data_IF_440562582785
#
_entry.id   IF_440562582785
#
_cell.length_a   1.000
_cell.length_b   1.000
_cell.length_c   1.000
_cell.angle_alpha   90.00
_cell.angle_beta   90.00
_cell.angle_gamma   90.00
#
_symmetry.space_group_name_H-M   'P 1'
#
loop_
_entity.id
_entity.type
_entity.pdbx_description
1 polymer ?
#
# COMPACT_ATOMS: atom_id res chain seq x y z
N UNK A 1 11.20 18.54 19.17
CA UNK A 1 10.04 19.24 18.65
C UNK A 1 9.99 20.16 17.75
N UNK A 2 9.22 19.26 16.45
CA UNK A 2 9.23 20.39 15.01
C UNK A 2 7.71 20.96 15.36
N UNK A 3 7.66 21.92 14.43
CA UNK A 3 6.57 22.92 14.19
C UNK A 3 6.10 22.95 12.59
N UNK A 4 5.01 22.46 12.87
CA UNK A 4 4.84 22.07 10.62
C UNK A 4 2.84 22.64 10.83
N UNK A 5 3.40 23.89 10.51
CA UNK A 5 1.90 25.30 10.76
C UNK A 5 1.01 24.83 9.72
N UNK A 6 -0.26 24.66 9.78
CA UNK A 6 -1.39 24.68 8.96
C UNK A 6 -1.39 25.25 8.21
N UNK A 7 -0.74 26.70 7.53
CA UNK A 7 -0.71 27.53 6.43
C UNK A 7 0.98 27.10 6.32
N UNK A 8 1.55 28.08 5.30
CA UNK A 8 2.69 28.27 5.27
C UNK A 8 3.16 28.70 6.43
N UNK A 9 4.60 29.11 6.57
CA UNK A 9 5.42 29.73 7.41
C UNK A 9 4.57 31.79 7.54
N UNK A 10 4.16 31.50 6.12
CA UNK A 10 3.72 33.53 5.72
C UNK A 10 2.71 33.42 5.73
N UNK A 11 1.75 32.20 5.52
CA UNK A 11 0.30 32.48 5.69
C UNK A 11 -0.03 32.45 7.35
N UNK A 12 0.75 31.90 8.13
CA UNK A 12 0.66 31.44 9.47
C UNK A 12 0.61 33.04 10.06
N UNK A 13 2.09 33.91 9.61
CA UNK A 13 2.50 34.84 10.06
C UNK A 13 1.39 36.52 10.11
N UNK A 14 0.80 35.98 8.99
CA UNK A 14 -0.38 36.76 7.88
C UNK A 14 -1.27 36.84 9.05
N UNK A 15 -1.91 35.32 9.27
CA UNK A 15 -2.97 35.22 9.77
C UNK A 15 -2.89 35.81 11.39
N UNK A 16 -2.24 35.23 12.23
CA UNK A 16 -1.75 35.69 13.89
C UNK A 16 -1.22 37.71 13.48
N UNK A 17 -0.98 38.17 12.77
CA UNK A 17 -0.57 39.53 12.92
C UNK A 17 -2.31 40.04 12.57
N UNK A 18 -3.14 39.69 11.62
CA UNK A 18 -4.18 39.94 11.12
C UNK A 18 -5.15 39.98 12.71
N UNK A 19 -5.02 38.86 13.64
CA UNK A 19 -5.55 38.93 14.17
C UNK A 19 -5.01 39.64 15.89
N UNK A 20 -3.88 39.88 15.70
CA UNK A 20 -3.35 41.15 16.57
C UNK A 20 -3.82 42.51 16.16
N UNK A 21 -3.70 42.90 14.92
CA UNK A 21 -4.38 44.00 14.66
C UNK A 21 -5.98 44.73 14.93
N UNK A 22 -6.52 43.39 14.96
CA UNK A 22 -8.25 43.37 15.39
C UNK A 22 -7.95 43.97 16.88
N UNK A 23 -7.33 43.15 17.41
CA UNK A 23 -7.07 43.13 18.66
C UNK A 23 -6.19 44.64 19.40
N UNK A 24 -5.42 45.08 18.63
CA UNK A 24 -4.46 45.99 19.30
C UNK A 24 -5.41 47.62 18.65
N UNK A 25 -5.59 47.79 17.65
CA UNK A 25 -6.37 48.96 17.52
C UNK A 25 -7.58 49.64 18.13
N UNK A 26 -8.17 48.33 18.71
CA UNK A 26 -9.50 49.21 19.61
C UNK A 26 -8.69 49.30 21.27
N UNK A 27 -7.80 48.30 21.51
CA UNK A 27 -7.00 48.39 22.81
C UNK A 27 -6.90 50.01 22.79
N UNK A 28 -6.10 50.32 21.91
CA UNK A 28 -5.72 51.50 22.22
C UNK A 28 -6.19 52.80 21.72
N UNK A 29 -7.23 52.74 21.14
CA UNK A 29 -8.27 53.91 20.61
C UNK A 29 -9.44 53.84 21.20
N UNK A 30 -10.07 52.36 21.99
CA UNK A 30 -11.12 52.53 22.47
C UNK A 30 -11.39 53.05 23.99
N UNK A 31 -12.27 53.87 24.37
CA UNK A 31 -12.33 53.89 25.98
C UNK A 31 -13.48 53.04 26.80
N UNK A 32 -12.90 51.88 26.45
CA UNK A 32 -13.72 50.33 27.36
C UNK A 32 -12.28 49.81 28.08
N UNK A 33 -12.62 49.10 28.78
CA UNK A 33 -12.00 48.06 29.66
C UNK A 33 -10.62 47.14 28.93
N UNK A 34 -10.04 48.09 29.06
CA UNK A 34 -8.68 47.47 28.27
C UNK A 34 -8.09 46.54 28.44
N UNK A 35 -8.30 45.76 29.67
CA UNK A 35 -8.29 44.17 29.72
C UNK A 35 -8.87 43.32 29.58
N UNK A 36 -9.68 43.35 28.46
CA UNK A 36 -10.52 42.59 27.82
C UNK A 36 -9.99 42.59 26.78
N UNK A 37 -9.07 43.35 26.10
CA UNK A 37 -8.13 43.50 25.26
C UNK A 37 -6.66 42.46 25.11
N UNK A 38 -6.22 42.79 26.16
CA UNK A 38 -4.99 41.93 26.59
C UNK A 38 -5.37 40.77 26.52
N UNK A 39 -6.63 40.33 27.28
CA UNK A 39 -6.96 39.22 27.48
C UNK A 39 -7.28 38.29 25.91
N UNK A 40 -7.79 39.01 24.73
CA UNK A 40 -7.91 38.86 23.53
C UNK A 40 -6.98 38.29 22.82
N UNK A 41 -5.70 39.08 22.80
CA UNK A 41 -4.51 38.99 22.65
C UNK A 41 -3.48 37.82 23.02
N UNK A 42 -3.37 37.53 24.21
CA UNK A 42 -3.35 36.37 24.91
C UNK A 42 -3.99 35.21 24.12
N UNK A 43 -5.40 34.89 23.95
CA UNK A 43 -6.18 34.02 23.20
C UNK A 43 -5.28 33.82 21.66
N UNK A 44 -4.83 34.69 21.29
CA UNK A 44 -4.48 35.07 20.10
C UNK A 44 -2.96 34.35 20.01
N UNK A 45 -2.07 34.68 21.48
CA UNK A 45 -1.16 33.88 21.04
C UNK A 45 -0.97 32.41 21.32
N UNK A 46 -2.06 31.87 21.85
CA UNK A 46 -2.29 30.19 22.47
C UNK A 46 -2.86 29.95 21.27
N UNK A 47 -3.45 30.13 20.48
CA UNK A 47 -4.11 30.72 18.60
C UNK A 47 -3.11 29.92 17.58
N UNK A 48 -2.60 31.35 18.45
CA UNK A 48 -1.02 31.00 17.22
C UNK A 48 0.31 29.88 17.65
N UNK A 49 0.05 29.58 18.87
CA UNK A 49 0.67 28.20 19.14
C UNK A 49 0.00 26.85 18.47
N UNK A 50 -1.00 26.89 18.46
CA UNK A 50 -1.82 25.80 18.21
C UNK A 50 -1.93 25.88 16.38
N UNK A 51 -1.74 26.90 16.09
CA UNK A 51 -2.00 26.87 14.23
C UNK A 51 -0.03 26.62 13.53
N UNK A 52 0.75 26.67 15.10
CA UNK A 52 2.12 25.96 15.12
C UNK A 52 2.04 24.43 14.74
N UNK A 53 1.36 23.92 15.02
CA UNK A 53 1.17 22.12 15.37
C UNK A 53 2.34 21.91 16.27
N UNK A 54 2.67 22.11 17.16
CA UNK A 54 4.05 21.81 17.99
C UNK A 54 3.69 20.34 17.77
N UNK A 55 4.76 19.21 17.20
CA UNK A 55 4.83 18.08 17.29
C UNK A 55 5.98 17.39 18.09
N UNK A 56 5.82 16.08 18.39
CA UNK A 56 7.28 15.29 18.76
C UNK A 56 7.33 14.34 17.78
N UNK A 57 8.13 14.30 17.24
CA UNK A 57 8.66 13.09 16.37
C UNK A 57 8.80 12.00 17.13
N UNK A 58 8.12 10.73 16.73
CA UNK A 58 7.96 9.50 17.45
C UNK A 58 8.62 8.66 16.33
N UNK A 59 9.60 7.87 16.30
CA UNK A 59 10.29 6.85 15.73
C UNK A 59 9.42 6.15 15.86
N UNK A 60 8.35 5.32 15.23
CA UNK A 60 7.50 3.93 14.81
C UNK A 60 8.73 3.23 15.02
N UNK A 61 8.28 2.33 16.02
CA UNK A 61 9.33 0.66 15.94
C UNK A 61 8.53 -0.29 15.84
N UNK A 62 7.87 -0.98 14.92
CA UNK A 62 7.09 -2.29 15.05
C UNK A 62 7.91 -3.45 15.66
N UNK A 63 7.79 -3.86 16.48
CA UNK A 63 8.78 -5.22 16.80
C UNK A 63 7.69 -6.34 16.12
N UNK A 64 8.80 -7.15 15.25
CA UNK A 64 7.44 -8.69 14.30
C UNK A 64 8.55 -9.48 14.77
N UNK A 65 8.22 -10.67 15.12
CA UNK A 65 8.55 -11.89 15.32
C UNK A 65 9.21 -12.13 13.48
N UNK A 66 10.20 -12.38 13.59
CA UNK A 66 10.86 -12.33 12.22
C UNK A 66 11.48 -14.04 12.20
N UNK A 67 11.57 -15.44 11.76
CA UNK A 67 12.00 -16.27 11.18
C UNK A 67 13.08 -16.19 10.95
N UNK A 68 14.65 -16.84 11.80
CA UNK A 68 15.73 -16.44 10.93
C UNK A 68 15.85 -17.38 9.70
N UNK A 69 14.96 -17.18 8.77
CA UNK A 69 15.09 -17.84 7.70
C UNK A 69 14.60 -17.13 6.47
N UNK A 70 15.32 -17.00 5.56
CA UNK A 70 15.32 -16.40 3.95
C UNK A 70 15.32 -17.72 3.03
N UNK A 71 13.71 -17.67 2.49
CA UNK A 71 13.19 -18.54 1.48
C UNK A 71 13.43 -17.64 0.31
N UNK A 72 14.21 -18.45 -0.61
CA UNK A 72 14.09 -18.35 -1.98
C UNK A 72 13.50 -19.24 -2.94
N UNK A 73 12.14 -18.52 -4.00
CA UNK A 73 11.43 -19.39 -4.78
C UNK A 73 12.37 -19.09 -6.11
N UNK A 74 12.55 -19.89 -6.95
CA UNK A 74 12.96 -20.03 -8.35
C UNK A 74 12.48 -20.60 -9.11
N UNK A 75 11.58 -19.67 -9.77
CA UNK A 75 10.72 -20.55 -10.42
C UNK A 75 11.02 -19.99 -12.09
N UNK A 76 10.79 -21.23 -12.95
CA UNK A 76 10.59 -21.18 -13.93
C UNK A 76 9.75 -20.73 -14.56
N UNK A 77 9.75 -19.66 -15.93
CA UNK A 77 8.53 -19.17 -16.13
C UNK A 77 8.95 -19.25 -17.90
N UNK A 78 9.35 -20.24 -18.58
CA UNK A 78 9.80 -20.37 -19.86
C UNK A 78 8.01 -20.47 -20.31
N UNK A 79 8.50 -20.99 -21.89
CA UNK A 79 7.26 -20.98 -22.57
C UNK A 79 6.70 -22.55 -22.23
N UNK A 80 7.71 -23.39 -21.93
CA UNK A 80 7.23 -25.00 -21.67
C UNK A 80 6.60 -25.17 -19.93
N UNK A 81 6.56 -23.99 -19.11
CA UNK A 81 5.52 -23.96 -17.88
C UNK A 81 3.92 -23.52 -18.48
N UNK A 82 3.77 -23.25 -19.77
CA UNK A 82 2.25 -23.37 -20.03
C UNK A 82 1.54 -24.79 -20.75
N UNK A 83 2.71 -25.63 -20.66
CA UNK A 83 2.29 -27.00 -21.03
C UNK A 83 0.60 -27.61 -20.35
N UNK A 84 -0.06 -28.17 -20.55
CA UNK A 84 -1.12 -28.73 -19.93
C UNK A 84 -0.63 -30.54 -19.80
N UNK A 85 -0.24 -30.60 -18.60
CA UNK A 85 0.01 -31.93 -18.17
C UNK A 85 0.43 -31.97 -17.14
N UNK A 86 -0.30 -31.17 -15.87
CA UNK A 86 -0.02 -31.25 -14.62
C UNK A 86 -1.73 -31.52 -14.16
N UNK A 87 -1.83 -32.70 -13.19
CA UNK A 87 -3.04 -32.64 -12.81
C UNK A 87 -4.17 -33.09 -13.97
N UNK A 88 -3.79 -33.82 -14.47
CA UNK A 88 -4.54 -33.88 -15.96
C UNK A 88 -3.90 -33.05 -17.15
N UNK A 89 -5.02 -32.02 -17.41
CA UNK A 89 -4.75 -31.14 -18.25
C UNK A 89 -4.45 -29.60 -18.14
N UNK A 90 -4.50 -29.43 -16.69
CA UNK A 90 -3.65 -28.11 -16.03
C UNK A 90 -2.45 -27.43 -16.59
N UNK A 91 -1.93 -26.11 -16.60
CA UNK A 91 -0.52 -25.76 -17.21
C UNK A 91 0.15 -26.16 -16.10
N UNK A 92 1.78 -26.68 -15.99
CA UNK A 92 2.53 -27.11 -14.99
C UNK A 92 2.71 -25.48 -13.95
N UNK A 93 2.70 -24.07 -14.59
CA UNK A 93 2.59 -23.14 -13.47
C UNK A 93 1.92 -23.23 -12.80
N UNK A 94 0.13 -23.41 -12.70
CA UNK A 94 -0.87 -23.06 -11.73
C UNK A 94 -0.38 -24.19 -10.70
N UNK A 95 0.29 -25.53 -10.83
CA UNK A 95 0.30 -26.39 -10.15
C UNK A 95 1.85 -25.83 -9.25
N UNK A 96 3.01 -25.14 -9.79
CA UNK A 96 3.89 -24.56 -9.38
C UNK A 96 3.41 -23.66 -8.02
N UNK A 97 2.33 -22.65 -8.49
CA UNK A 97 1.67 -21.65 -7.86
C UNK A 97 1.20 -22.06 -6.64
N UNK A 98 0.34 -23.17 -6.79
CA UNK A 98 -0.16 -23.83 -5.80
C UNK A 98 1.20 -24.57 -4.28
N UNK A 99 1.35 -25.12 -5.16
CA UNK A 99 2.79 -25.75 -4.67
C UNK A 99 3.39 -24.42 -3.78
N UNK A 100 3.99 -23.56 -4.40
CA UNK A 100 4.47 -21.85 -3.40
C UNK A 100 3.73 -21.76 -2.51
N UNK A 101 2.53 -21.34 -2.74
CA UNK A 101 1.76 -20.69 -1.45
C UNK A 101 1.57 -21.82 -0.19
N UNK A 102 1.25 -23.55 -0.46
CA UNK A 102 1.54 -24.07 0.57
C UNK A 102 2.95 -24.11 1.41
N UNK A 103 3.82 -23.99 0.48
CA UNK A 103 5.28 -23.62 1.23
C UNK A 103 5.12 -22.70 2.09
N UNK A 104 4.74 -21.69 1.34
CA UNK A 104 5.15 -20.05 1.69
C UNK A 104 3.74 -20.30 3.25
N UNK A 105 2.85 -20.76 3.23
CA UNK A 105 2.31 -20.88 4.54
C UNK A 105 3.61 -22.31 5.75
N UNK A 106 3.79 -23.07 5.29
CA UNK A 106 4.64 -23.25 5.81
C UNK A 106 5.85 -22.96 6.64
N UNK A 107 6.17 -21.62 6.03
CA UNK A 107 7.54 -20.94 6.67
C UNK A 107 7.08 -19.89 7.28
N UNK A 108 6.21 -19.86 7.90
CA UNK A 108 5.33 -18.61 8.87
C UNK A 108 6.21 -17.47 9.55
N UNK A 109 6.61 -16.63 9.13
CA UNK A 109 7.07 -15.12 9.70
C UNK A 109 8.36 -15.54 8.96
N UNK A 110 8.96 -16.16 7.91
CA UNK A 110 10.58 -16.18 7.22
C UNK A 110 10.30 -14.90 6.37
N UNK A 111 11.10 -14.57 6.08
CA UNK A 111 11.43 -13.44 4.59
C UNK A 111 11.13 -14.47 3.66
N UNK A 112 10.70 -14.35 2.51
CA UNK A 112 9.88 -14.90 1.09
C UNK A 112 10.49 -14.26 0.16
N UNK A 113 11.29 -14.63 -0.81
CA UNK A 113 12.03 -14.08 -2.40
C UNK A 113 11.33 -14.93 -3.29
N UNK A 114 10.89 -14.15 -4.28
CA UNK A 114 10.57 -15.07 -5.91
C UNK A 114 11.46 -14.47 -6.79
N UNK A 115 12.30 -15.33 -7.65
CA UNK A 115 13.18 -14.98 -8.65
C UNK A 115 12.46 -16.35 -9.91
N UNK A 116 12.22 -15.51 -11.10
CA UNK A 116 11.59 -16.04 -11.93
C UNK A 116 13.20 -16.17 -13.31
N UNK A 117 12.82 -17.53 -13.78
CA UNK A 117 13.69 -17.18 -15.05
C UNK A 117 13.04 -17.80 -16.67
N UNK A 118 13.63 -17.43 -17.45
CA UNK A 118 13.14 -17.70 -18.90
C UNK A 118 14.25 -17.50 -19.52
N UNK A 119 14.37 -16.93 -20.38
CA UNK A 119 15.51 -16.51 -21.42
C UNK A 119 16.68 -15.32 -20.80
N UNK A 120 15.80 -14.94 -19.43
CA UNK A 120 16.83 -14.24 -18.35
C UNK A 120 16.24 -14.36 -17.17
N UNK A 121 16.94 -14.29 -16.00
CA UNK A 121 16.23 -14.41 -14.60
C UNK A 121 16.13 -12.77 -14.20
N UNK A 122 15.04 -12.43 -13.42
CA UNK A 122 14.88 -11.42 -12.39
C UNK A 122 14.05 -11.95 -11.57
N UNK A 123 14.58 -10.61 -9.98
CA UNK A 123 14.01 -10.98 -9.04
C UNK A 123 12.39 -9.93 -9.01
N UNK A 124 11.05 -10.77 -9.12
CA UNK A 124 9.99 -10.44 -9.48
C UNK A 124 9.70 -9.60 -7.68
N UNK A 125 10.19 -10.52 -6.28
CA UNK A 125 10.18 -9.96 -5.36
C UNK A 125 10.84 -10.37 -4.42
N UNK A 126 11.73 -8.93 -3.99
CA UNK A 126 12.96 -9.32 -2.91
C UNK A 126 12.43 -9.67 -1.90
N UNK A 127 12.97 -10.47 -1.02
CA UNK A 127 12.71 -11.24 0.60
C UNK A 127 11.89 -10.08 1.43
N UNK A 128 10.77 -10.71 1.48
CA UNK A 128 9.81 -9.80 2.04
C UNK A 128 9.53 -10.30 3.16
N UNK A 129 8.65 -10.03 4.76
CA UNK A 129 7.85 -10.37 5.96
C UNK A 129 6.63 -10.58 5.40
N UNK A 130 6.23 -9.78 4.24
CA UNK A 130 4.64 -9.82 4.07
C UNK A 130 4.25 -11.11 3.08
N UNK A 131 3.82 -11.96 3.85
CA UNK A 131 3.12 -12.85 3.19
C UNK A 131 2.21 -12.93 1.99
N UNK A 132 1.30 -11.81 2.39
CA UNK A 132 0.25 -11.25 1.47
C UNK A 132 0.71 -10.97 0.33
N UNK A 133 1.74 -10.50 0.64
CA UNK A 133 2.52 -9.52 -0.71
C UNK A 133 2.77 -10.66 -1.37
N UNK A 134 3.67 -11.72 -1.64
CA UNK A 134 4.34 -12.81 -1.66
C UNK A 134 2.73 -13.66 -2.55
N UNK A 135 2.16 -13.71 -1.74
CA UNK A 135 0.70 -14.60 -2.80
C UNK A 135 0.51 -13.49 -3.60
N UNK A 136 0.35 -12.66 -3.69
CA UNK A 136 -0.29 -12.09 -4.54
C UNK A 136 0.60 -11.61 -5.27
N UNK A 137 1.99 -11.55 -5.66
CA UNK A 137 3.06 -11.99 -6.83
C UNK A 137 3.37 -12.93 -7.48
N UNK A 138 2.43 -14.60 -6.36
CA UNK A 138 2.59 -15.81 -7.12
C UNK A 138 1.40 -15.92 -7.83
N UNK A 139 -0.03 -15.43 -7.91
CA UNK A 139 -1.24 -15.18 -8.52
C UNK A 139 -0.61 -14.69 -10.13
N UNK A 140 -0.17 -13.69 -9.79
CA UNK A 140 -0.11 -12.87 -11.34
C UNK A 140 1.46 -13.37 -11.86
N UNK A 141 2.07 -14.42 -11.54
CA UNK A 141 2.93 -15.26 -12.59
C UNK A 141 2.29 -15.51 -13.63
N UNK A 142 3.24 -15.77 -14.78
CA UNK A 142 3.05 -16.19 -16.09
C UNK A 142 3.66 -16.51 -16.87
N UNK A 143 3.54 -17.41 -17.79
CA UNK A 143 5.04 -17.91 -18.66
C UNK A 143 5.15 -16.93 -19.49
N UNK A 144 6.79 -17.18 -20.32
CA UNK A 144 7.03 -16.06 -20.79
C UNK A 144 6.43 -16.38 -22.29
N UNK A 145 6.08 -14.97 -22.58
CA UNK A 145 5.15 -15.36 -24.19
C UNK A 145 6.03 -15.93 -25.54
N UNK A 146 5.43 -16.83 -25.98
CA UNK A 146 6.23 -17.56 -26.83
C UNK A 146 7.18 -16.47 -28.24
N UNK A 147 6.73 -15.26 -28.40
CA UNK A 147 7.20 -14.24 -29.36
C UNK A 147 8.52 -13.86 -28.30
N UNK A 148 8.73 -13.81 -26.99
CA UNK A 148 10.12 -13.77 -26.36
C UNK A 148 11.13 -14.50 -26.30
N UNK A 149 10.87 -15.48 -26.13
CA UNK A 149 11.38 -17.01 -26.28
C UNK A 149 12.66 -16.89 -27.17
N UNK A 150 13.59 -17.04 -26.00
CA UNK A 150 15.23 -16.96 -27.18
C UNK A 150 15.99 -18.08 -27.22
N UNK A 151 15.31 -18.98 -26.16
CA UNK A 151 16.07 -20.34 -25.65
C UNK A 151 15.86 -19.97 -23.72
N UNK A 152 15.96 -21.03 -22.97
CA UNK A 152 15.98 -21.44 -21.59
C UNK A 152 16.81 -22.44 -21.36
N UNK A 153 17.57 -21.92 -20.30
CA UNK A 153 18.50 -22.73 -19.55
C UNK A 153 18.04 -22.83 -17.75
N UNK A 154 18.43 -24.34 -17.84
CA UNK A 154 18.27 -24.59 -16.48
C UNK A 154 18.26 -23.99 -15.27
N UNK A 155 20.08 -23.26 -15.52
CA UNK A 155 21.16 -22.82 -14.40
C UNK A 155 21.07 -21.18 -14.36
N UNK A 156 19.60 -20.53 -15.67
CA UNK A 156 19.53 -19.22 -15.89
C UNK A 156 19.29 -18.17 -14.88
N UNK A 157 18.79 -18.33 -13.30
CA UNK A 157 18.84 -18.16 -12.11
C UNK A 157 20.03 -17.75 -11.25
N UNK A 158 21.25 -18.83 -11.72
CA UNK A 158 21.90 -18.68 -10.74
C UNK A 158 22.73 -17.74 -10.27
N UNK A 159 23.13 -16.56 -11.34
CA UNK A 159 23.67 -14.91 -10.91
C UNK A 159 23.26 -14.75 -10.31
N UNK A 160 21.57 -14.27 -10.25
CA UNK A 160 20.90 -13.74 -9.85
C UNK A 160 20.36 -14.56 -8.21
N UNK A 161 20.17 -15.66 -7.87
CA UNK A 161 19.97 -16.25 -6.60
C UNK A 161 21.14 -15.70 -5.57
N UNK A 162 22.70 -16.19 -5.90
CA UNK A 162 23.86 -16.10 -6.08
C UNK A 162 24.42 -14.33 -5.16
N UNK A 163 23.95 -13.82 -5.78
CA UNK A 163 23.59 -11.84 -5.87
C UNK A 163 23.05 -12.01 -4.70
N UNK A 164 21.79 -12.38 -4.80
CA UNK A 164 20.53 -12.15 -3.74
C UNK A 164 20.97 -12.81 -2.08
N UNK A 165 21.47 -13.93 -1.92
CA UNK A 165 22.05 -14.44 -1.47
C UNK A 165 23.09 -13.88 -0.42
N UNK A 166 24.45 -13.32 -1.27
CA UNK A 166 25.30 -12.68 -1.18
C UNK A 166 25.29 -11.44 -0.78
N UNK A 167 24.12 -10.58 -1.09
CA UNK A 167 24.14 -9.44 -0.51
C UNK A 167 23.35 -9.48 1.18
N UNK A 168 22.29 -10.52 1.14
CA UNK A 168 21.64 -10.47 2.40
C UNK A 168 22.37 -11.53 3.62
N UNK A 169 23.46 -12.31 3.40
CA UNK A 169 24.27 -12.34 4.29
C UNK A 169 25.40 -11.50 4.77
N UNK A 170 25.44 -10.38 4.02
CA UNK A 170 26.16 -9.13 4.49
C UNK A 170 25.23 -8.16 5.17
N UNK A 171 23.80 -8.49 5.27
CA UNK A 171 22.97 -7.74 5.90
C UNK A 171 22.34 -8.57 7.39
N UNK A 172 22.14 -9.44 7.07
CA UNK A 172 21.36 -10.36 7.90
C UNK A 172 22.45 -11.88 8.53
N UNK A 173 23.53 -11.69 8.86
CA UNK A 173 24.74 -13.16 8.46
C UNK A 173 24.42 -14.39 9.16
N UNK A 174 23.17 -14.39 10.03
CA UNK A 174 22.37 -15.15 11.33
C UNK A 174 21.57 -16.18 10.38
N UNK A 175 20.98 -15.34 9.36
CA UNK A 175 19.85 -15.96 8.88
C UNK A 175 19.82 -17.65 7.89
N UNK A 176 19.26 -18.48 8.04
CA UNK A 176 19.69 -19.99 7.23
C UNK A 176 18.72 -19.72 5.81
N UNK A 177 19.60 -19.74 4.22
CA UNK A 177 19.21 -19.23 3.11
C UNK A 177 18.78 -21.15 3.07
N UNK A 178 16.85 -20.51 2.55
CA UNK A 178 16.44 -22.24 2.16
C UNK A 178 16.28 -21.86 0.43
N UNK A 179 16.54 -23.05 -0.27
CA UNK A 179 16.13 -22.54 -1.78
C UNK A 179 15.04 -23.53 -2.13
N UNK A 180 14.02 -23.10 -2.91
CA UNK A 180 13.12 -23.99 -3.75
C UNK A 180 13.44 -23.38 -5.46
N UNK A 181 13.43 -24.70 -6.15
CA UNK A 181 13.86 -24.53 -7.50
C UNK A 181 12.51 -25.32 -8.06
N UNK A 182 11.64 -24.68 -9.20
CA UNK A 182 10.47 -25.07 -9.83
C UNK A 182 11.07 -24.76 -11.10
N UNK A 183 10.68 -26.33 -11.77
CA UNK A 183 10.77 -26.38 -13.24
C UNK A 183 10.55 -27.67 -13.80
N UNK A 184 10.53 -27.67 -15.50
CA UNK A 184 10.75 -29.00 -15.53
C UNK A 184 11.76 -29.80 -15.86
N UNK A 185 13.19 -28.72 -16.18
CA UNK A 185 14.48 -28.88 -16.52
C UNK A 185 14.94 -29.22 -18.07
N UNK A 186 13.22 -28.58 -18.69
CA UNK A 186 13.82 -28.48 -20.22
C UNK A 186 15.06 -27.69 -20.71
N UNK A 187 16.18 -27.58 -21.49
CA UNK A 187 16.98 -26.68 -21.75
C UNK A 187 16.66 -27.02 -23.18
N UNK A 188 16.86 -25.60 -23.92
CA UNK A 188 17.00 -25.58 -25.28
C UNK A 188 17.91 -24.20 -26.14
N UNK A 189 18.83 -24.07 -24.85
CA UNK A 189 19.95 -23.47 -25.39
C UNK A 189 21.29 -24.80 -25.64
N UNK A 190 22.37 -24.60 -26.20
CA UNK A 190 22.89 -25.60 -26.72
C UNK A 190 23.86 -25.99 -25.97
N UNK A 191 24.08 -24.29 -25.17
CA UNK A 191 25.64 -24.08 -23.80
C UNK A 191 25.16 -25.44 -22.47
N UNK A 192 26.31 -25.99 -22.16
CA UNK A 192 26.28 -26.76 -21.20
C UNK A 192 25.95 -25.97 -20.28
N UNK A 193 24.76 -26.50 -19.15
CA UNK A 193 23.86 -25.95 -17.86
C UNK A 193 25.60 -25.83 -16.76
N UNK A 194 25.86 -24.63 -16.33
CA UNK A 194 26.34 -24.47 -14.88
C UNK A 194 26.14 -25.04 -14.24
N UNK A 195 27.08 -24.68 -12.64
CA UNK A 195 26.74 -25.78 -11.72
C UNK A 195 26.80 -24.81 -10.95
N UNK A 196 25.81 -25.12 -10.21
CA UNK A 196 25.49 -24.40 -8.97
C UNK A 196 26.21 -24.56 -7.56
N UNK A 197 27.24 -25.98 -7.53
CA UNK A 197 28.27 -26.27 -6.37
C UNK A 197 28.63 -25.20 -6.06
N UNK A 198 29.11 -23.48 -6.49
CA UNK A 198 29.96 -22.62 -6.11
C UNK A 198 29.46 -22.42 -4.54
N UNK A 199 27.94 -22.11 -4.70
CA UNK A 199 27.03 -21.64 -3.63
C UNK A 199 26.37 -22.73 -2.52
N UNK A 200 26.50 -23.59 -3.17
CA UNK A 200 25.78 -25.08 -2.70
C UNK A 200 25.58 -25.06 -0.92
N UNK A 201 26.99 -24.42 -0.25
CA UNK A 201 27.64 -24.58 0.99
C UNK A 201 26.78 -23.46 2.11
N UNK A 202 25.87 -22.30 1.29
CA UNK A 202 25.31 -21.17 2.20
C UNK A 202 23.89 -21.36 2.27
N UNK A 203 23.37 -22.54 1.42
CA UNK A 203 22.24 -23.29 1.70
C UNK A 203 21.67 -24.48 2.65
N UNK A 204 20.90 -24.16 3.70
CA UNK A 204 20.77 -24.86 4.92
C UNK A 204 19.71 -25.85 4.62
N UNK A 205 18.79 -25.62 3.40
CA UNK A 205 17.60 -26.55 3.22
C UNK A 205 17.10 -25.77 2.03
N UNK A 206 16.04 -26.89 1.67
CA UNK A 206 15.72 -26.62 0.49
C UNK A 206 15.23 -28.01 -0.45
N UNK A 207 14.64 -27.78 -1.96
CA UNK A 207 14.64 -28.43 -2.69
C UNK A 207 14.09 -28.48 -3.82
N UNK A 208 13.82 -29.46 -5.25
CA UNK A 208 14.02 -29.40 -6.38
C UNK A 208 12.62 -29.80 -6.75
N UNK A 209 11.76 -29.25 -7.38
CA UNK A 209 10.30 -29.42 -7.73
C UNK A 209 10.53 -29.63 -9.24
N UNK A 210 9.80 -30.86 -9.77
CA UNK A 210 10.23 -31.33 -10.78
C UNK A 210 8.76 -31.06 -11.95
N UNK A 211 8.34 -30.45 -12.83
CA UNK A 211 6.58 -30.39 -13.01
C UNK A 211 6.70 -31.11 -14.21
N UNK A 212 5.37 -31.69 -15.41
CA UNK A 212 5.45 -32.43 -16.35
C UNK A 212 5.54 -33.79 -16.18
N UNK A 213 5.02 -34.23 -18.08
CA UNK A 213 5.46 -35.73 -17.86
C UNK A 213 6.32 -36.22 -18.75
N UNK A 214 7.08 -37.40 -18.98
CA UNK A 214 7.59 -37.86 -20.07
C UNK A 214 6.80 -37.82 -21.10
N UNK A 215 5.66 -38.27 -21.11
CA UNK A 215 4.34 -37.93 -22.52
C UNK A 215 4.45 -37.11 -23.10
N UNK A 216 4.28 -35.66 -22.18
CA UNK A 216 4.73 -34.32 -22.25
C UNK A 216 3.13 -33.99 -22.86
N UNK A 217 3.29 -32.58 -21.88
CA UNK A 217 2.05 -31.77 -22.34
C UNK A 217 2.36 -30.00 -23.79
N UNK A 218 0.88 -30.30 -24.59
CA UNK A 218 0.83 -29.03 -25.01
C UNK A 218 1.02 -27.92 -24.60
N UNK A 219 1.73 -26.86 -25.33
CA UNK A 219 1.92 -25.71 -24.58
C UNK A 219 0.88 -24.52 -25.23
N UNK A 220 0.00 -23.99 -23.93
CA UNK A 220 -1.17 -23.01 -24.54
C UNK A 220 0.00 -21.82 -24.80
N UNK A 221 -0.87 -20.92 -26.23
CA UNK A 221 -0.48 -19.93 -26.50
C UNK A 221 -1.02 -18.60 -25.88
N UNK A 222 -0.35 -18.21 -24.84
CA UNK A 222 -0.94 -17.04 -24.50
C UNK A 222 -0.45 -15.80 -24.80
N UNK A 223 -1.03 -15.40 -25.92
CA UNK A 223 -0.16 -13.84 -26.81
C UNK A 223 -1.11 -12.86 -25.73
N UNK A 224 -0.55 -11.74 -25.68
CA UNK A 224 -0.79 -10.54 -24.57
C UNK A 224 -1.81 -9.86 -25.56
N UNK A 225 -2.00 -9.83 -26.85
CA UNK A 225 -2.50 -9.45 -27.49
C UNK A 225 -3.51 -10.82 -28.62
N UNK A 226 -5.11 -10.63 -28.76
CA UNK A 226 -5.76 -12.06 -28.91
C UNK A 226 -5.73 -11.89 -30.72
N UNK A 227 -4.36 -11.10 -31.11
CA UNK A 227 -4.58 -11.60 -32.71
C UNK A 227 -3.63 -12.82 -32.94
N UNK A 228 -4.39 -14.12 -32.81
CA UNK A 228 -3.99 -14.97 -33.30
C UNK A 228 -3.24 -15.14 -34.22
N UNK A 229 -2.19 -16.15 -34.50
CA UNK A 229 -1.38 -16.38 -35.44
C UNK A 229 -1.91 -17.00 -36.27
N UNK A 230 -2.17 -16.03 -37.53
CA UNK A 230 -2.85 -15.81 -38.83
C UNK A 230 -2.05 -16.33 -39.82
N UNK A 231 -1.72 -17.80 -39.89
CA UNK A 231 -1.58 -18.58 -41.13
C UNK A 231 -2.85 -19.56 -41.36
N UNK A 232 -4.42 -18.72 -41.49
CA UNK A 232 -5.27 -19.33 -41.73
C UNK A 232 -6.21 -17.94 -42.38
N UNK A 233 -7.22 -18.82 -43.13
CA UNK A 233 -7.95 -17.73 -43.51
C UNK A 233 -8.56 -16.33 -43.15
N UNK A 234 -8.27 -15.57 -44.01
CA UNK A 234 -8.63 -13.78 -43.81
C UNK A 234 -10.29 -13.61 -43.68
N UNK A 235 -10.75 -14.32 -43.64
CA UNK A 235 -12.39 -14.51 -43.16
C UNK A 235 -12.46 -15.07 -41.40
N UNK A 236 -11.26 -15.58 -40.94
CA UNK A 236 -11.72 -16.02 -39.52
C UNK A 236 -10.66 -15.79 -38.36
N UNK A 237 -9.83 -14.66 -38.67
CA UNK A 237 -9.48 -13.76 -37.74
C UNK A 237 -9.82 -13.78 -36.38
N UNK A 238 -9.69 -13.92 -35.25
CA UNK A 238 -10.24 -13.40 -34.22
C UNK A 238 -10.32 -11.39 -33.99
N UNK A 239 -11.11 -11.21 -33.84
CA UNK A 239 -11.35 -10.07 -33.69
C UNK A 239 -11.37 -9.41 -32.12
N UNK A 240 -10.69 -8.39 -31.69
CA UNK A 240 -11.36 -8.31 -30.36
C UNK A 240 -12.31 -8.88 -29.69
N UNK A 241 -12.96 -9.75 -29.47
CA UNK A 241 -14.26 -10.11 -29.15
C UNK A 241 -15.37 -8.86 -29.09
N UNK A 242 -16.54 -8.74 -29.50
CA UNK A 242 -17.62 -8.19 -29.85
C UNK A 242 -18.13 -8.23 -28.29
N UNK A 243 -17.80 -7.31 -27.00
CA UNK A 243 -18.31 -7.45 -25.78
C UNK A 243 -20.02 -7.23 -25.57
N UNK A 244 -20.44 -7.47 -26.65
CA UNK A 244 -22.06 -7.66 -26.66
C UNK A 244 -22.32 -8.82 -27.50
N UNK A 245 -21.65 -9.73 -27.81
CA UNK A 245 -21.83 -11.01 -28.39
C UNK A 245 -21.08 -12.25 -27.97
N UNK A 246 -22.19 -12.77 -26.43
CA UNK A 246 -21.78 -13.83 -25.63
C UNK A 246 -21.22 -15.19 -26.20
N UNK A 247 -21.44 -15.04 -27.36
CA UNK A 247 -20.93 -16.85 -28.41
C UNK A 247 -19.32 -16.67 -29.17
N UNK A 248 -18.69 -15.38 -29.18
CA UNK A 248 -17.72 -14.90 -29.91
C UNK A 248 -16.21 -15.08 -28.59
N UNK A 249 -16.74 -15.64 -27.57
CA UNK A 249 -15.53 -16.16 -26.76
C UNK A 249 -14.70 -17.60 -27.19
N UNK A 250 -15.11 -18.58 -28.62
CA UNK A 250 -14.83 -19.40 -28.88
C UNK A 250 -13.85 -18.98 -30.19
N UNK A 251 -12.80 -18.43 -29.29
CA UNK A 251 -11.73 -18.75 -30.27
C UNK A 251 -11.11 -19.81 -29.93
N UNK A 252 -10.61 -20.47 -30.98
CA UNK A 252 -10.17 -22.30 -30.56
C UNK A 252 -8.82 -21.76 -29.98
N UNK A 253 -8.40 -22.94 -28.83
CA UNK A 253 -7.06 -23.11 -28.39
C UNK A 253 -5.81 -23.16 -28.72
N UNK A 254 -5.46 -22.37 -28.89
CA UNK A 254 -4.33 -21.72 -29.80
C UNK A 254 -3.09 -22.01 -29.20
N UNK A 255 -2.74 -22.94 -29.77
CA UNK A 255 -1.25 -23.59 -29.16
C UNK A 255 0.24 -23.42 -29.63
N UNK A 256 1.15 -23.30 -29.15
CA UNK A 256 2.62 -22.80 -30.00
C UNK A 256 2.95 -24.09 -30.58
N UNK A 257 3.17 -23.51 -32.09
CA UNK A 257 3.57 -24.48 -33.14
C UNK A 257 5.45 -24.78 -33.18
N UNK A 258 5.41 -25.79 -33.77
CA UNK A 258 6.53 -26.27 -34.00
C UNK A 258 7.24 -26.02 -35.50
N UNK A 259 8.09 -25.98 -35.90
CA UNK A 259 8.73 -25.48 -37.05
C UNK A 259 7.63 -26.13 -38.29
N UNK A 260 7.36 -27.20 -38.06
CA UNK A 260 6.87 -27.82 -39.20
C UNK A 260 5.19 -27.67 -39.22
N UNK A 261 4.56 -26.81 -38.03
CA UNK A 261 3.39 -26.22 -38.22
C UNK A 261 2.25 -27.25 -37.31
N UNK A 262 3.04 -28.34 -36.07
CA UNK A 262 2.16 -28.91 -35.32
C UNK A 262 2.29 -28.66 -34.29
N UNK A 263 1.54 -29.15 -32.93
CA UNK A 263 1.34 -27.93 -31.91
C UNK A 263 3.33 -28.60 -31.06
N UNK A 264 3.36 -27.56 -30.83
CA UNK A 264 4.92 -27.87 -29.91
C UNK A 264 4.29 -28.65 -28.65
N UNK A 265 5.37 -29.89 -28.10
CA UNK A 265 5.35 -30.41 -26.82
C UNK A 265 6.25 -30.61 -26.21
N UNK A 266 6.19 -30.28 -24.91
CA UNK A 266 7.24 -30.26 -24.01
C UNK A 266 7.43 -31.34 -23.05
N UNK A 267 8.92 -31.78 -22.97
CA UNK A 267 8.61 -32.74 -21.50
C UNK A 267 9.65 -32.45 -20.63
N UNK A 268 9.64 -33.33 -19.80
CA UNK A 268 10.16 -33.15 -18.27
C UNK A 268 11.53 -33.62 -18.45
N UNK A 269 12.92 -33.16 -17.78
CA UNK A 269 13.82 -33.52 -18.27
C UNK A 269 14.09 -33.72 -16.84
N UNK A 270 14.22 -35.08 -16.04
CA UNK A 270 14.40 -35.47 -14.79
C UNK A 270 15.78 -35.27 -14.46
N UNK A 271 16.66 -36.03 -16.06
CA UNK A 271 18.30 -36.04 -15.45
C UNK A 271 18.57 -34.38 -15.14
N UNK A 272 18.36 -33.45 -15.65
CA UNK A 272 18.30 -32.50 -15.48
C UNK A 272 18.08 -31.54 -14.06
N UNK A 273 16.76 -31.57 -13.90
CA UNK A 273 16.82 -31.64 -12.61
C UNK A 273 17.12 -32.21 -11.34
N UNK A 274 17.30 -33.44 -11.43
CA UNK A 274 18.37 -34.31 -10.69
C UNK A 274 19.96 -33.88 -10.67
N UNK A 275 20.48 -33.30 -11.48
CA UNK A 275 21.59 -32.52 -11.43
C UNK A 275 21.69 -31.13 -10.62
N UNK A 276 20.46 -30.62 -10.86
CA UNK A 276 19.82 -29.46 -9.96
C UNK A 276 20.09 -29.41 -8.36
N UNK A 277 19.54 -30.38 -8.09
CA UNK A 277 19.15 -30.82 -6.86
C UNK A 277 20.65 -31.45 -6.26
N UNK A 278 21.48 -32.10 -6.91
CA UNK A 278 22.84 -32.69 -6.55
C UNK A 278 23.89 -31.60 -6.37
N UNK A 279 23.40 -30.82 -7.17
CA UNK A 279 24.40 -29.35 -7.26
C UNK A 279 24.25 -28.05 -5.70
N UNK A 280 22.73 -28.42 -5.82
CA UNK A 280 22.16 -27.74 -4.14
C UNK A 280 22.45 -28.43 -3.16
N UNK A 281 22.81 -29.84 -3.43
CA UNK A 281 22.75 -30.46 -2.11
C UNK A 281 21.57 -30.95 -1.36
N UNK A 282 20.40 -30.60 -2.42
CA UNK A 282 18.66 -31.08 -1.86
C UNK A 282 18.42 -31.86 -2.67
N UNK A 283 16.71 -32.34 -2.13
CA UNK A 283 16.41 -33.71 -2.47
C UNK A 283 15.48 -33.00 -3.87
N UNK A 284 15.48 -34.00 -4.69
CA UNK A 284 14.76 -33.93 -5.54
C UNK A 284 12.74 -34.72 -5.56
N UNK A 285 11.94 -34.00 -6.28
CA UNK A 285 10.76 -34.23 -5.86
C UNK A 285 9.82 -34.01 -7.37
N UNK A 286 9.57 -35.31 -8.06
CA UNK A 286 8.60 -34.75 -9.51
C UNK A 286 7.11 -34.51 -8.84
N UNK A 287 6.39 -33.32 -9.13
CA UNK A 287 5.37 -33.42 -9.01
C UNK A 287 4.74 -33.33 -10.38
N UNK A 288 3.46 -34.28 -10.19
CA UNK A 288 2.60 -34.42 -11.22
C UNK A 288 0.59 -34.15 -11.27
N UNK A 289 0.66 -33.27 -10.00
CA UNK A 289 -0.50 -33.44 -9.22
C UNK A 289 -0.80 -34.41 -8.67
N UNK A 290 -0.12 -35.60 -8.06
CA UNK A 290 -0.38 -36.24 -7.17
C UNK A 290 -0.46 -36.08 -5.86
N UNK A 291 -1.20 -35.34 -5.01
CA UNK A 291 -1.58 -34.46 -3.74
C UNK A 291 -0.17 -33.74 -3.52
N UNK A 292 -0.74 -33.44 -2.23
CA UNK A 292 -0.31 -32.14 -1.57
C UNK A 292 1.05 -31.77 -1.71
N UNK A 293 2.14 -30.92 -1.21
CA UNK A 293 3.59 -30.84 -1.22
C UNK A 293 3.94 -31.03 0.13
N UNK A 294 3.06 -30.96 0.90
CA UNK A 294 3.04 -31.33 2.41
C UNK A 294 3.51 -33.10 2.47
N UNK A 295 3.20 -34.00 1.57
CA UNK A 295 3.24 -34.96 1.12
C UNK A 295 4.55 -35.84 1.23
N UNK A 296 5.55 -34.49 0.19
CA UNK A 296 6.70 -34.76 -0.49
C UNK A 296 7.95 -33.83 0.27
N UNK A 297 7.68 -33.05 0.88
CA UNK A 297 8.63 -32.12 1.53
C UNK A 297 7.93 -31.56 2.75
N UNK A 298 8.72 -31.47 4.04
CA UNK A 298 8.50 -31.40 5.55
C UNK A 298 9.54 -30.16 6.07
N UNK A 299 8.73 -29.08 5.82
CA UNK A 299 9.91 -27.35 6.52
C UNK A 299 9.96 -28.00 7.24
N UNK A 300 11.69 -27.58 7.56
CA UNK A 300 11.88 -27.61 9.45
C UNK A 300 11.39 -25.91 9.85
N UNK A 301 11.43 -26.21 10.74
CA UNK A 301 11.07 -25.22 11.75
C UNK A 301 12.13 -24.24 12.33
N UNK A 302 12.24 -23.01 11.86
CA UNK A 302 12.98 -22.35 12.36
C UNK A 302 12.63 -21.45 14.17
N UNK A 303 13.59 -21.19 14.60
CA UNK A 303 13.43 -20.01 15.47
C UNK A 303 12.95 -18.90 15.17
N UNK A 304 12.14 -18.32 15.87
CA UNK A 304 11.26 -16.54 15.45
C UNK A 304 12.20 -15.24 16.39
N UNK A 305 12.75 -14.60 16.26
CA UNK A 305 13.24 -13.87 16.73
C UNK A 305 12.83 -12.17 16.85
N UNK A 306 12.84 -11.53 17.78
CA UNK A 306 11.88 -10.22 17.91
C UNK A 306 12.75 -9.36 17.26
N UNK A 307 12.43 -9.12 15.91
CA UNK A 307 13.42 -8.29 15.04
C UNK A 307 12.60 -6.86 14.71
N UNK A 308 13.35 -5.78 15.68
CA UNK A 308 13.17 -4.62 15.14
C UNK A 308 12.96 -3.45 14.39
N UNK A 309 11.89 -3.19 13.37
CA UNK A 309 12.34 -3.04 12.17
C UNK A 309 12.14 -1.34 12.77
N UNK A 310 12.88 -0.98 12.08
CA UNK A 310 12.71 1.09 11.89
C UNK A 310 11.78 1.88 10.85
N UNK A 311 10.67 1.74 11.86
CA UNK A 311 9.46 2.40 11.63
C UNK A 311 9.59 3.97 10.30
N UNK A 312 8.89 4.39 10.53
CA UNK A 312 8.91 5.62 9.82
C UNK A 312 8.46 6.39 10.80
N UNK A 313 9.71 8.05 10.72
CA UNK A 313 9.60 8.69 11.97
C UNK A 313 8.01 9.74 11.10
N UNK A 314 7.06 9.23 12.37
CA UNK A 314 6.00 9.68 12.39
C UNK A 314 5.71 11.01 13.45
N UNK A 315 5.20 11.73 13.26
CA UNK A 315 4.81 13.36 14.14
C UNK A 315 3.61 13.79 14.88
N UNK A 316 3.57 12.93 16.05
CA UNK A 316 2.30 12.94 16.89
C UNK A 316 2.43 14.67 17.44
N UNK A 317 1.14 15.19 16.77
CA UNK A 317 0.63 16.64 17.20
C UNK A 317 -0.15 16.66 18.48
N UNK A 318 0.51 18.09 18.90
CA UNK A 318 -0.49 18.09 20.05
C UNK A 318 -1.03 19.34 19.89
N UNK A 319 -1.53 20.15 18.86
CA UNK A 319 -2.36 21.63 18.75
C UNK A 319 -3.63 21.53 19.30
N UNK A 320 -4.47 20.40 19.98
CA UNK A 320 -5.09 20.09 20.53
C UNK A 320 -4.91 20.80 22.17
N UNK A 321 -3.86 20.40 22.87
CA UNK A 321 -3.27 21.11 23.79
C UNK A 321 -3.99 23.09 23.98
N UNK A 322 -3.26 23.41 23.27
CA UNK A 322 -3.56 25.00 23.50
C UNK A 322 -4.71 25.29 23.03
N UNK A 323 -5.85 24.33 22.09
CA UNK A 323 -6.88 24.46 21.78
C UNK A 323 -7.83 24.51 23.16
N UNK A 324 -7.74 23.46 24.08
CA UNK A 324 -8.53 23.64 24.98
C UNK A 324 -8.55 24.69 26.15
N UNK A 325 -7.45 25.56 26.31
CA UNK A 325 -7.40 26.46 26.83
C UNK A 325 -7.91 27.46 25.95
N UNK A 326 -8.23 27.53 24.72
CA UNK A 326 -9.13 28.93 24.06
C UNK A 326 -10.56 28.73 23.92
N UNK A 327 -11.01 27.34 24.51
CA UNK A 327 -12.26 26.68 24.32
C UNK A 327 -12.39 26.97 25.59
N UNK A 328 -11.81 26.79 26.77
CA UNK A 328 -12.07 27.41 28.15
C UNK A 328 -12.65 28.79 28.23
N UNK A 329 -11.42 29.46 27.74
CA UNK A 329 -11.41 31.24 27.43
C UNK A 329 -12.94 31.34 26.72
N UNK A 330 -13.10 30.86 25.82
CA UNK A 330 -14.43 30.80 25.39
C UNK A 330 -15.34 31.00 26.28
N UNK A 331 -15.78 29.73 26.85
CA UNK A 331 -16.84 29.32 27.52
C UNK A 331 -16.82 30.31 28.50
N UNK A 332 -16.17 31.01 29.12
CA UNK A 332 -15.56 32.14 30.35
C UNK A 332 -16.43 33.06 29.51
N UNK A 333 -16.02 33.64 28.40
CA UNK A 333 -16.68 34.61 28.04
C UNK A 333 -18.11 34.59 27.51
N UNK A 334 -18.22 33.88 26.89
CA UNK A 334 -19.82 33.27 26.93
C UNK A 334 -20.94 33.59 27.97
N UNK A 335 -20.64 32.80 29.21
CA UNK A 335 -20.84 33.24 30.71
C UNK A 335 -21.09 34.09 31.11
N UNK A 336 -20.01 34.97 30.97
CA UNK A 336 -20.15 36.16 30.84
C UNK A 336 -20.93 37.25 30.10
N UNK A 337 -21.17 37.30 28.92
CA UNK A 337 -21.97 37.83 27.81
C UNK A 337 -23.52 36.88 28.01
N UNK A 338 -23.71 35.93 28.21
CA UNK A 338 -25.44 35.00 28.71
C UNK A 338 -25.73 36.34 30.12
N UNK A 339 -24.73 36.77 30.98
CA UNK A 339 -25.13 36.79 31.95
C UNK A 339 -25.60 38.67 31.81
N UNK A 340 -24.67 39.19 31.44
CA UNK A 340 -24.88 40.68 30.54
C UNK A 340 -26.31 41.02 30.32
N UNK A 341 -26.46 39.66 28.94
CA UNK A 341 -27.58 40.24 28.05
C UNK A 341 -28.88 39.94 28.96
N UNK A 342 -29.14 38.77 29.79
CA UNK A 342 -30.10 38.68 30.59
C UNK A 342 -30.16 39.75 31.44
N UNK A 343 -29.53 40.81 32.17
CA UNK A 343 -29.26 41.36 33.00
C UNK A 343 -30.16 42.81 32.39
N UNK A 344 -30.06 43.02 30.84
CA UNK A 344 -30.33 44.11 29.99
C UNK A 344 -31.77 43.42 29.48
N UNK A 345 -32.06 42.51 29.04
CA UNK A 345 -33.33 41.81 29.13
C UNK A 345 -34.22 42.16 30.19
N UNK A 346 -33.71 42.23 31.18
CA UNK A 346 -34.35 42.81 32.68
C UNK A 346 -34.81 43.89 32.83
N UNK A 347 -34.10 44.79 32.69
CA UNK A 347 -34.10 46.33 32.51
C UNK A 347 -35.26 46.65 31.37
N UNK A 348 -35.23 45.80 30.19
CA UNK A 348 -36.51 46.74 29.30
C UNK A 348 -37.72 46.73 29.29
N UNK A 349 -38.34 47.70 29.65
CA UNK A 349 -39.99 47.90 29.92
C UNK A 349 -40.29 47.61 28.82
N UNK A 350 -41.27 46.79 29.52
CA UNK A 350 -42.75 46.00 28.43
C UNK A 350 -43.39 47.58 27.77
N UNK A 351 -43.31 47.31 26.91
CA UNK A 351 -44.23 48.65 25.82
C UNK A 351 -45.73 49.18 25.84
N UNK A 352 -46.02 49.92 26.82
CA UNK A 352 -47.11 49.99 27.53
C UNK A 352 -48.61 49.76 26.16
N UNK A 353 -49.50 49.07 26.58
CA UNK A 353 -50.59 49.06 25.50
C UNK A 353 -51.32 50.06 25.30
N UNK A 354 -51.43 50.68 24.12
CA UNK A 354 -52.26 51.68 23.93
C UNK A 354 -53.50 51.58 24.01
N UNK A 355 -54.56 51.67 25.43
CA UNK A 355 -55.56 51.79 25.64
C UNK A 355 -56.18 53.03 24.58
N UNK A 356 -57.59 52.28 24.49
CA UNK A 356 -58.77 53.13 23.49
C UNK A 356 -58.94 54.80 23.27
N UNK A 357 -59.60 55.04 22.62
CA UNK A 357 -59.60 56.68 22.53
C UNK A 357 -60.77 56.84 22.95
N UNK A 358 -60.39 59.13 23.84
CA UNK A 358 -61.07 59.22 24.69
C UNK A 358 -62.46 59.59 24.46
N UNK A 359 -63.07 59.55 25.09
CA UNK A 359 -64.60 60.36 24.63
C UNK A 359 -64.84 61.91 25.02
N UNK A 360 -65.95 62.58 24.09
CA UNK A 360 -65.77 64.42 24.26
C UNK A 360 -66.55 64.77 25.35
N UNK A 361 -65.74 66.16 26.16
CA UNK A 361 -66.78 66.80 27.02
C UNK A 361 -65.83 67.78 28.12
N UNK A 362 -65.52 68.49 27.97
CA UNK A 362 -65.04 70.04 29.37
C UNK A 362 -64.22 70.51 28.85
N UNK A 363 -64.29 72.37 29.32
CA UNK A 363 -63.03 72.88 29.14
C UNK A 363 -62.49 73.90 30.32
N UNK A 364 -61.30 73.95 29.45
CA UNK A 364 -60.36 74.94 30.55
C UNK A 364 -60.86 75.65 31.48
N UNK A 365 -59.45 76.36 32.33
CA UNK A 365 -59.20 77.91 32.68
C UNK A 365 -57.85 78.08 32.71
N UNK A 366 -57.57 79.57 31.59
CA UNK A 366 -56.46 79.81 32.23
C UNK A 366 -56.69 81.02 33.36
N UNK A 367 -55.77 81.93 34.11
CA UNK A 367 -55.15 83.14 33.38
C UNK A 367 -53.91 83.55 34.00
N UNK A 368 -53.02 84.60 34.09
CA UNK A 368 -52.87 85.62 32.65
C UNK A 368 -51.22 85.99 32.97
N UNK A 369 -50.57 86.69 31.64
CA UNK A 369 -48.92 86.98 31.73
C UNK A 369 -49.25 88.44 32.57
N UNK A 370 -48.17 89.19 33.29
CA UNK A 370 -48.07 90.60 33.00
C UNK A 370 -46.78 91.04 32.54
N UNK A 371 -46.95 92.20 32.08
CA UNK A 371 -45.96 93.09 30.90
C UNK A 371 -44.32 93.82 31.19
N UNK A 372 -43.75 93.50 30.24
CA UNK A 372 -42.22 94.46 30.29
C UNK A 372 -42.23 95.42 30.97
N UNK A 373 -40.65 95.66 31.46
CA UNK A 373 -40.02 97.02 31.28
C UNK A 373 -38.39 96.73 30.99
N UNK A 374 -37.64 97.26 29.74
CA UNK A 374 -36.82 98.95 29.98
C UNK A 374 -35.68 98.18 30.62
N UNK A 375 -34.42 97.69 30.44
CA UNK A 375 -33.77 98.67 29.48
C UNK A 375 -33.21 99.85 30.64
N UNK A 376 -31.93 100.88 30.06
CA UNK A 376 -31.00 100.71 29.31
C UNK A 376 -29.41 100.67 30.35
N UNK A 377 -28.39 100.35 29.22
CA UNK A 377 -26.60 101.13 29.17
C UNK A 377 -26.00 99.99 28.90
#
# INVERSE_FOLDING_TARGET
MIFDPVFSWFGWGFVVLALLTVCIIPAIRGDGARWKWFARMGVVAVLAVALARPGIPIKSSTEEYEARADVYFVVDVTTSMAAEDFDGDEPRLEGVKEDMLELADAFPGTRLSIITFASTAATVMPLTTDHAAFASAVDVLDPESSLNSKGSSITEAGEELEKRMTSNDEDRPDNKNVVFYFGDGEQTVSETPDSWSSFASRIDSGAVFGYGTEEGGKMRDRQPFGYGSGVGDPGNAPGLGDPDDPSDDQAPDEYIQDRNGNPGVSKIDEGNLRRIASDLGVDYHHRDGDGAISSVYTAPKYDQALVKKDGRVTVDEYYWVPLILVFAWIAVELVFGVREYLRLKAITPKRPRRGGPPGPGGPVPYPPVPSRQGGPR
#
